data_IF_226488911942
#
_entry.id   IF_226488911942
#
_cell.length_a   1.000
_cell.length_b   1.000
_cell.length_c   1.000
_cell.angle_alpha   90.00
_cell.angle_beta   90.00
_cell.angle_gamma   90.00
#
_symmetry.space_group_name_H-M   'P 1'
#
loop_
_entity.id
_entity.type
_entity.pdbx_description
1 polymer ?
#
# COMPACT_ATOMS: atom_id res chain seq x y z
N UNK A 1 -10.17 6.82 7.80
CA UNK A 1 -8.68 6.40 8.15
C UNK A 1 -8.56 4.98 8.13
N UNK A 2 -7.51 4.51 7.96
CA UNK A 2 -7.07 3.17 8.13
C UNK A 2 -6.54 3.10 9.58
N UNK A 3 -7.48 2.58 9.91
CA UNK A 3 -6.59 1.99 11.57
C UNK A 3 -6.08 0.53 11.38
N UNK A 4 -5.41 0.03 12.93
CA UNK A 4 -4.65 -0.98 12.51
C UNK A 4 -5.39 -2.21 12.75
N UNK A 5 -6.88 -2.14 13.54
CA UNK A 5 -7.84 -3.49 12.88
C UNK A 5 -7.82 -3.18 11.38
N UNK A 6 -7.89 -2.56 10.64
CA UNK A 6 -8.25 -2.66 8.93
C UNK A 6 -6.80 -2.97 8.67
N UNK A 7 -5.52 -2.81 8.82
CA UNK A 7 -4.44 -3.60 8.48
C UNK A 7 -4.51 -4.81 8.77
N UNK A 8 -4.53 -5.32 10.09
CA UNK A 8 -4.75 -6.47 10.48
C UNK A 8 -6.25 -7.19 9.92
N UNK A 9 -6.88 -7.03 9.39
CA UNK A 9 -8.44 -7.31 8.79
C UNK A 9 -7.53 -7.85 7.12
N UNK A 10 -7.36 -6.81 6.43
CA UNK A 10 -6.79 -6.65 5.09
C UNK A 10 -5.22 -7.80 4.90
N UNK A 11 -4.49 -7.93 6.12
CA UNK A 11 -3.73 -8.60 6.06
C UNK A 11 -4.32 -10.14 6.05
N UNK A 12 -5.49 -10.50 7.17
CA UNK A 12 -6.16 -12.05 7.03
C UNK A 12 -6.88 -12.33 5.59
N UNK A 13 -7.33 -11.03 5.12
CA UNK A 13 -8.12 -11.47 3.63
C UNK A 13 -7.31 -11.57 2.71
N UNK A 14 -5.54 -10.93 2.79
CA UNK A 14 -4.71 -11.37 2.07
C UNK A 14 -4.07 -12.76 2.12
N UNK A 15 -4.34 -13.28 3.24
CA UNK A 15 -3.72 -14.69 3.56
C UNK A 15 -2.82 -14.60 4.43
N UNK A 16 -2.60 -13.78 4.68
CA UNK A 16 -1.61 -13.47 6.16
C UNK A 16 -2.29 -14.74 7.04
N UNK A 17 -1.43 -15.43 8.02
CA UNK A 17 -1.79 -16.07 9.61
C UNK A 17 -1.11 -15.67 10.90
N UNK A 18 -1.11 -14.58 10.93
CA UNK A 18 0.11 -14.09 12.11
C UNK A 18 -1.03 -14.55 13.52
N UNK A 19 -0.45 -15.23 14.31
CA UNK A 19 -1.12 -15.60 16.06
C UNK A 19 -1.03 -14.46 16.83
N UNK A 20 0.14 -13.20 16.56
CA UNK A 20 -0.60 -12.15 17.41
C UNK A 20 -0.40 -10.62 16.07
N UNK A 21 -1.05 -9.81 16.45
CA UNK A 21 -1.77 -8.46 15.21
C UNK A 21 -1.05 -7.27 16.00
N UNK A 22 -0.11 -7.33 17.40
CA UNK A 22 0.12 -6.09 17.65
C UNK A 22 1.45 -5.72 16.82
N UNK A 23 1.83 -4.32 17.01
CA UNK A 23 2.37 -3.02 16.20
C UNK A 23 4.04 -3.98 16.24
N UNK A 24 4.58 -4.61 17.18
CA UNK A 24 5.89 -4.82 16.93
C UNK A 24 5.85 -6.21 16.41
N UNK A 25 4.60 -6.99 16.16
CA UNK A 25 4.48 -8.14 15.33
C UNK A 25 5.97 -7.82 14.20
N UNK A 26 6.56 -9.28 13.96
CA UNK A 26 7.62 -9.40 13.12
C UNK A 26 6.37 -9.56 11.97
N UNK A 27 6.52 -9.23 10.29
CA UNK A 27 5.22 -9.25 9.28
C UNK A 27 6.39 -9.82 8.16
N UNK A 28 6.29 -10.51 7.55
CA UNK A 28 6.53 -11.31 6.01
C UNK A 28 5.96 -11.54 5.15
N UNK A 29 5.61 -9.76 4.43
CA UNK A 29 4.66 -9.77 2.72
C UNK A 29 5.50 -11.13 1.44
N UNK A 30 5.35 -11.79 1.42
CA UNK A 30 5.30 -13.00 0.63
C UNK A 30 4.83 -12.07 -0.51
N UNK A 31 5.33 -12.11 -1.93
CA UNK A 31 5.16 -11.61 -3.24
C UNK A 31 3.41 -11.55 -3.30
N UNK A 32 2.65 -12.72 -3.22
CA UNK A 32 1.57 -12.91 -3.60
C UNK A 32 0.59 -12.21 -2.49
N UNK A 33 1.14 -12.05 -1.22
CA UNK A 33 -0.09 -11.34 0.25
C UNK A 33 0.09 -10.22 -0.51
N UNK A 34 1.41 -9.45 -0.83
CA UNK A 34 1.08 -7.93 -1.06
C UNK A 34 1.07 -7.63 -2.64
N UNK A 35 0.61 -8.31 -3.64
CA UNK A 35 -0.29 -8.07 -4.64
C UNK A 35 -1.54 -8.48 -4.07
N UNK A 36 -2.09 -9.13 -3.58
CA UNK A 36 -3.45 -8.70 -2.60
C UNK A 36 -3.79 -7.87 -1.68
N UNK A 37 -2.78 -7.45 -0.85
CA UNK A 37 -2.88 -6.50 0.00
C UNK A 37 -3.55 -4.97 -0.69
N UNK A 38 -2.20 -5.16 -2.05
CA UNK A 38 -2.66 -3.76 -2.77
C UNK A 38 -3.90 -3.60 -3.35
N UNK A 39 -4.37 -4.37 -4.24
CA UNK A 39 -5.37 -4.62 -4.60
C UNK A 39 -6.71 -4.24 -3.46
N UNK A 40 -6.80 -5.17 -2.69
CA UNK A 40 -7.76 -4.85 -1.28
C UNK A 40 -7.74 -3.47 -1.29
N UNK A 41 -6.67 -3.19 -0.50
CA UNK A 41 -6.34 -1.19 -0.89
C UNK A 41 -6.83 -0.33 -1.70
N UNK A 42 -6.93 -0.24 -3.12
CA UNK A 42 -7.82 -0.01 -4.31
C UNK A 42 -8.98 -0.63 -4.04
N UNK A 43 -9.07 -1.86 -4.11
CA UNK A 43 -11.10 -2.28 -4.09
C UNK A 43 -11.92 -2.10 -2.91
N UNK A 44 -11.43 -1.54 -2.12
CA UNK A 44 -11.90 -1.28 -0.51
C UNK A 44 -11.53 0.30 -0.11
N UNK A 45 -10.66 0.27 -0.34
CA UNK A 45 -10.27 2.02 0.58
C UNK A 45 -9.80 2.74 -0.95
N UNK A 46 -9.92 2.36 -1.89
CA UNK A 46 -9.85 3.38 -3.29
C UNK A 46 -8.77 4.18 -3.15
N UNK A 47 -7.47 3.30 -2.13
CA UNK A 47 -5.79 3.76 -2.08
C UNK A 47 -5.02 3.04 -3.30
N UNK A 48 -4.84 3.63 -4.92
CA UNK A 48 -4.03 2.87 -5.44
C UNK A 48 -2.68 3.46 -5.33
N UNK A 49 -1.80 1.67 -4.90
CA UNK A 49 -0.19 2.35 -4.39
C UNK A 49 0.17 2.53 -6.21
N UNK A 50 1.11 3.49 -6.14
CA UNK A 50 2.08 3.38 -7.29
C UNK A 50 3.59 2.33 -7.12
N UNK A 51 4.33 2.49 -7.92
CA UNK A 51 5.66 1.76 -8.07
C UNK A 51 6.75 2.31 -6.95
N UNK A 52 6.79 3.39 -6.68
CA UNK A 52 7.55 3.82 -5.78
C UNK A 52 7.12 3.55 -4.20
N UNK A 53 5.81 3.39 -4.01
CA UNK A 53 4.93 3.03 -2.71
C UNK A 53 5.13 1.71 -2.83
N UNK A 54 5.14 0.88 -3.64
CA UNK A 54 4.55 -0.28 -3.85
C UNK A 54 6.45 -1.06 -2.85
N UNK A 55 7.21 -0.91 -3.19
CA UNK A 55 8.59 -1.09 -3.07
C UNK A 55 8.98 -1.05 -1.42
N UNK A 56 8.65 0.71 -0.95
CA UNK A 56 8.10 1.23 0.97
C UNK A 56 7.08 0.10 1.29
N UNK A 57 5.85 0.08 0.88
CA UNK A 57 5.60 -1.05 1.33
C UNK A 57 5.76 -2.47 1.87
N UNK A 58 6.63 -3.42 0.61
CA UNK A 58 6.92 -4.67 0.84
C UNK A 58 8.26 -4.53 1.87
N UNK A 59 8.82 -3.77 1.64
CA UNK A 59 9.89 -3.30 2.59
C UNK A 59 9.45 -3.27 4.57
N UNK A 60 8.19 -3.19 4.51
CA UNK A 60 7.31 -3.11 6.06
C UNK A 60 7.68 -4.70 6.65
N UNK A 61 8.39 -4.50 7.53
CA UNK A 61 8.97 -5.97 8.51
C UNK A 61 8.37 -6.11 9.55
N UNK A 62 7.52 -4.82 9.70
CA UNK A 62 6.62 -5.20 11.09
C UNK A 62 4.97 -4.45 11.34
N UNK A 63 3.59 -4.97 11.80
CA UNK A 63 2.68 -4.57 11.21
C UNK A 63 2.85 -3.21 11.49
N UNK A 64 3.20 -2.30 12.82
CA UNK A 64 3.61 -0.63 12.98
C UNK A 64 4.21 -0.26 11.67
N UNK A 65 4.95 -0.76 10.93
CA UNK A 65 5.49 -0.30 9.89
C UNK A 65 4.92 -0.26 8.54
N UNK A 66 4.07 -1.13 8.21
CA UNK A 66 3.26 -1.10 7.44
C UNK A 66 1.67 -0.33 7.52
N UNK A 67 1.34 -0.38 8.98
CA UNK A 67 0.31 0.71 9.23
C UNK A 67 0.81 2.06 9.17
N UNK A 68 1.75 2.65 9.62
CA UNK A 68 2.37 3.63 9.49
C UNK A 68 2.78 4.36 7.64
N UNK A 69 3.25 3.50 6.84
CA UNK A 69 3.20 3.55 5.29
C UNK A 69 2.13 3.69 4.86
N UNK A 70 1.05 2.85 5.13
CA UNK A 70 -0.29 3.17 4.68
C UNK A 70 -0.84 4.35 4.76
N UNK A 71 -0.52 4.88 6.20
CA UNK A 71 -1.16 6.28 6.66
C UNK A 71 -0.28 7.39 5.88
N UNK A 72 0.88 7.18 5.61
CA UNK A 72 1.37 8.54 4.43
C UNK A 72 0.82 8.52 3.16
N UNK A 73 0.39 6.89 2.73
CA UNK A 73 -0.34 6.87 1.48
C UNK A 73 -1.18 7.29 1.21
N UNK A 74 -2.38 7.50 2.41
CA UNK A 74 -3.93 7.88 2.64
C UNK A 74 -3.38 9.93 2.14
N UNK A 75 -3.88 9.97 1.19
CA UNK A 75 -3.65 11.78 0.89
C UNK A 75 -4.85 12.38 2.35
N UNK A 76 -4.39 12.75 2.98
CA UNK A 76 -5.42 14.12 3.59
C UNK A 76 -6.19 14.69 2.54
N UNK A 77 -7.19 14.24 1.73
CA UNK A 77 -7.56 14.79 1.06
C UNK A 77 -7.30 15.38 -0.05
N UNK A 78 -6.68 14.50 -1.62
CA UNK A 78 -6.30 15.44 -2.44
C UNK A 78 -4.41 15.63 -2.83
N UNK A 79 -4.00 14.47 -3.83
CA UNK A 79 -2.90 14.68 -4.09
C UNK A 79 -2.11 13.87 -5.27
N UNK A 80 -3.01 12.55 -5.65
CA UNK A 80 -2.38 11.35 -6.91
C UNK A 80 -2.83 12.12 -8.39
N UNK A 81 -2.37 13.35 -8.51
CA UNK A 81 -2.58 13.97 -9.84
C UNK A 81 -1.10 14.96 -10.31
N UNK A 82 -0.01 14.20 -10.17
CA UNK A 82 0.88 14.45 -11.47
C UNK A 82 1.82 13.72 -10.87
N UNK A 83 2.77 12.98 -11.62
CA UNK A 83 2.66 13.67 -13.16
C UNK A 83 2.83 12.63 -14.11
N UNK A 84 1.89 12.83 -15.23
CA UNK A 84 2.50 12.08 -16.88
C UNK A 84 2.32 13.16 -17.35
N UNK A 85 3.13 13.99 -17.56
CA UNK A 85 3.24 14.93 -18.81
C UNK A 85 4.55 14.84 -19.30
N UNK A 86 5.07 14.73 -20.50
CA UNK A 86 5.78 15.44 -21.62
C UNK A 86 6.63 13.60 -21.76
N UNK A 87 6.04 13.76 -23.35
CA UNK A 87 6.93 13.57 -24.78
C UNK A 87 5.77 13.44 -25.97
N UNK A 88 4.96 14.36 -26.35
CA UNK A 88 4.77 14.21 -27.86
C UNK A 88 5.87 15.46 -28.78
N UNK A 89 6.90 14.61 -28.76
CA UNK A 89 7.62 15.57 -29.91
C UNK A 89 6.95 15.21 -31.58
N UNK A 90 5.95 16.37 -31.38
CA UNK A 90 5.77 16.45 -32.79
C UNK A 90 6.43 17.34 -33.35
N UNK A 91 7.47 17.25 -34.05
CA UNK A 91 8.09 17.68 -35.29
C UNK A 91 8.04 17.27 -36.23
N UNK A 92 7.10 17.95 -37.33
CA UNK A 92 6.90 17.66 -39.06
C UNK A 92 7.81 18.99 -39.47
N UNK A 93 8.47 18.84 -40.08
CA UNK A 93 9.34 19.68 -41.19
C UNK A 93 10.28 18.59 -41.71
#
# INVERSE_FOLDING_TARGET
>A
MITETDVAQLLRDSGQLLEDWDTGTELALDSLTFVWLVHLLDERHGIVVGPEDEDELAASDTIGSLHRNLVRLLPDGAGGASAASGTEARHAS
#
